data_IF_046490513160
#
_entry.id   IF_046490513160
#
_cell.length_a   1.000
_cell.length_b   1.000
_cell.length_c   1.000
_cell.angle_alpha   90.00
_cell.angle_beta   90.00
_cell.angle_gamma   90.00
#
_symmetry.space_group_name_H-M   'P 1'
#
loop_
_entity.id
_entity.type
_entity.pdbx_description
1 polymer ?
#
# COMPACT_ATOMS: atom_id res chain seq x y z
N UNK A 1 31.98 -39.63 38.35
CA UNK A 1 30.89 -39.90 37.29
C UNK A 1 30.01 -38.60 37.60
N UNK A 2 29.86 -37.27 36.86
CA UNK A 2 29.30 -36.16 36.90
C UNK A 2 28.15 -36.55 36.20
N UNK A 3 26.92 -36.20 36.74
CA UNK A 3 25.49 -36.66 36.54
C UNK A 3 24.99 -35.43 35.39
N UNK A 4 24.59 -35.73 33.77
CA UNK A 4 24.43 -34.81 33.06
C UNK A 4 23.16 -34.36 33.40
N UNK A 5 22.52 -32.89 33.57
CA UNK A 5 21.77 -32.61 33.68
C UNK A 5 21.24 -32.02 31.93
N UNK A 6 19.90 -32.92 31.56
CA UNK A 6 19.30 -32.63 30.72
C UNK A 6 18.52 -31.30 30.69
N UNK A 7 18.82 -30.53 30.04
CA UNK A 7 18.08 -29.24 29.76
C UNK A 7 16.97 -29.42 28.64
N UNK A 8 15.67 -29.60 29.15
CA UNK A 8 14.90 -29.25 28.49
C UNK A 8 14.66 -28.08 28.07
N UNK A 9 14.81 -27.92 26.69
CA UNK A 9 14.70 -26.44 25.90
C UNK A 9 12.87 -26.47 25.55
N UNK A 10 12.48 -25.35 26.16
CA UNK A 10 11.25 -24.92 26.12
C UNK A 10 10.88 -24.33 24.71
N UNK A 11 9.99 -24.83 23.97
CA UNK A 11 9.98 -24.52 23.12
C UNK A 11 9.15 -23.14 22.56
N UNK A 12 9.07 -22.80 23.24
CA UNK A 12 8.02 -21.38 23.01
C UNK A 12 7.35 -21.63 21.71
N UNK A 13 6.55 -22.18 21.42
CA UNK A 13 5.43 -21.60 20.13
C UNK A 13 4.94 -20.86 20.00
N UNK A 14 5.63 -19.63 19.38
CA UNK A 14 5.14 -18.43 19.02
C UNK A 14 3.72 -18.93 18.27
N UNK A 15 3.37 -17.87 18.50
CA UNK A 15 1.55 -17.43 18.51
C UNK A 15 1.90 -16.78 17.16
N UNK A 16 1.99 -17.47 15.90
CA UNK A 16 1.61 -16.85 14.59
C UNK A 16 0.06 -16.23 14.35
N UNK A 17 0.10 -15.20 13.98
CA UNK A 17 -1.46 -14.33 14.08
C UNK A 17 -1.69 -15.04 12.78
N UNK A 18 -3.40 -15.58 13.08
CA UNK A 18 -3.62 -16.61 12.13
C UNK A 18 -4.20 -15.73 11.02
N UNK A 19 -4.81 -15.96 9.89
CA UNK A 19 -5.19 -15.20 9.44
C UNK A 19 -6.60 -15.64 9.23
N UNK A 20 -8.18 -14.92 9.14
CA UNK A 20 -9.26 -15.57 9.15
C UNK A 20 -9.91 -15.39 7.46
N UNK A 21 -10.43 -16.38 7.21
CA UNK A 21 -11.68 -16.20 6.24
C UNK A 21 -12.42 -15.59 6.00
N UNK A 22 -12.86 -14.73 4.71
CA UNK A 22 -13.86 -13.42 4.47
C UNK A 22 -15.05 -13.73 4.27
N UNK A 23 -14.81 -15.69 3.82
CA UNK A 23 -16.26 -16.16 3.19
C UNK A 23 -16.27 -15.94 2.03
N UNK A 24 -17.25 -16.63 1.05
CA UNK A 24 -17.05 -16.37 -0.35
C UNK A 24 -17.22 -15.40 -1.32
N UNK A 25 -16.32 -14.94 -2.60
CA UNK A 25 -16.53 -13.60 -2.95
C UNK A 25 -17.93 -13.32 -3.54
N UNK A 26 -19.13 -14.32 -3.69
CA UNK A 26 -20.53 -14.25 -4.66
C UNK A 26 -20.89 -14.63 -5.67
N UNK A 27 -20.03 -15.13 -5.99
CA UNK A 27 -20.37 -15.72 -7.69
C UNK A 27 -21.10 -16.69 -7.65
N UNK A 28 -22.09 -17.01 -8.59
CA UNK A 28 -22.83 -17.69 -9.02
C UNK A 28 -22.46 -19.25 -9.18
N UNK A 29 -22.58 -20.06 -7.88
CA UNK A 29 -21.95 -21.10 -7.86
C UNK A 29 -23.10 -22.21 -7.64
N UNK A 30 -23.14 -23.18 -8.30
CA UNK A 30 -23.54 -24.18 -8.01
C UNK A 30 -22.96 -25.86 -8.76
N UNK A 31 -23.42 -27.04 -8.63
CA UNK A 31 -23.05 -27.92 -8.41
C UNK A 31 -23.65 -29.19 -8.83
N UNK A 32 -23.89 -30.07 -9.82
CA UNK A 32 -25.35 -31.47 -9.44
C UNK A 32 -24.48 -32.87 -9.48
N UNK A 33 -23.23 -33.11 -9.42
CA UNK A 33 -22.70 -33.98 -9.38
C UNK A 33 -21.69 -33.60 -8.01
N UNK A 34 -21.30 -34.65 -6.95
CA UNK A 34 -20.60 -35.07 -5.53
C UNK A 34 -19.19 -34.72 -5.70
N UNK A 35 -19.19 -33.53 -5.92
CA UNK A 35 -17.87 -32.72 -4.90
C UNK A 35 -17.38 -31.47 -5.82
N UNK A 36 -17.86 -30.70 -4.99
CA UNK A 36 -16.86 -29.32 -5.12
C UNK A 36 -15.45 -29.84 -4.85
N UNK A 37 -14.55 -29.51 -5.68
CA UNK A 37 -13.09 -29.56 -5.26
C UNK A 37 -12.62 -28.21 -4.53
N UNK A 38 -11.62 -28.35 -4.08
CA UNK A 38 -11.37 -27.15 -3.37
C UNK A 38 -9.87 -27.27 -2.75
N UNK A 39 -9.22 -25.99 -2.87
CA UNK A 39 -8.02 -25.61 -3.18
C UNK A 39 -7.88 -24.70 -2.34
N UNK A 40 -6.69 -24.90 -1.08
CA UNK A 40 -6.54 -23.31 -0.30
C UNK A 40 -4.97 -23.45 -0.43
N UNK A 41 -4.56 -22.35 -0.73
CA UNK A 41 -3.06 -22.06 -0.45
C UNK A 41 -2.55 -20.64 0.32
N UNK A 42 -1.88 -20.33 1.06
CA UNK A 42 -1.17 -19.76 2.10
C UNK A 42 -0.05 -19.23 1.79
N UNK A 43 0.22 -18.19 1.81
CA UNK A 43 1.54 -17.88 2.42
C UNK A 43 2.74 -17.73 3.74
N UNK A 44 3.12 -18.81 4.34
CA UNK A 44 3.54 -18.75 5.18
C UNK A 44 3.79 -17.94 6.06
N UNK A 45 4.75 -16.78 5.30
CA UNK A 45 5.62 -15.94 6.21
C UNK A 45 5.26 -14.31 5.76
N UNK A 46 4.08 -14.16 5.47
CA UNK A 46 3.85 -13.18 5.08
C UNK A 46 2.20 -13.06 4.04
N UNK A 47 2.16 -12.01 2.87
CA UNK A 47 1.29 -11.94 2.30
C UNK A 47 1.32 -12.48 0.76
N UNK A 48 0.30 -12.53 -0.09
CA UNK A 48 0.49 -12.61 -1.31
C UNK A 48 1.21 -11.46 -1.96
N UNK A 49 1.50 -11.50 -2.77
CA UNK A 49 2.25 -10.25 -3.39
C UNK A 49 2.02 -10.45 -5.23
N UNK A 50 1.46 -11.23 -5.83
CA UNK A 50 1.10 -11.56 -7.24
C UNK A 50 0.21 -13.01 -7.36
N UNK A 51 -0.35 -13.31 -8.39
CA UNK A 51 -1.11 -14.37 -8.53
C UNK A 51 -0.75 -14.63 -10.20
N UNK A 52 -0.31 -15.89 -10.02
CA UNK A 52 -0.05 -16.69 -11.80
C UNK A 52 -1.62 -17.48 -11.82
N UNK A 53 -2.46 -17.51 -12.56
CA UNK A 53 -3.44 -18.33 -13.34
C UNK A 53 -3.28 -18.78 -14.63
N UNK A 54 -3.86 -19.90 -14.72
CA UNK A 54 -3.56 -20.72 -15.94
C UNK A 54 -5.04 -21.17 -15.92
N UNK A 55 -5.36 -21.38 -17.42
CA UNK A 55 -6.53 -21.81 -17.88
C UNK A 55 -5.97 -22.87 -19.19
N UNK A 56 -7.03 -24.13 -18.69
CA UNK A 56 -6.70 -25.49 -20.00
C UNK A 56 -8.25 -25.57 -20.29
N UNK A 57 -8.17 -26.25 -21.26
CA UNK A 57 -9.70 -27.07 -21.51
C UNK A 57 -9.37 -28.60 -22.16
N UNK A 58 -9.57 -29.59 -21.43
CA UNK A 58 -10.36 -30.41 -22.13
C UNK A 58 -11.30 -30.83 -23.52
N UNK A 59 -10.82 -30.98 -24.82
CA UNK A 59 -11.96 -30.73 -25.66
C UNK A 59 -12.60 -32.04 -26.01
N UNK A 60 -12.05 -33.11 -25.44
CA UNK A 60 -13.10 -34.03 -25.57
C UNK A 60 -14.39 -34.07 -24.31
N UNK A 61 -13.89 -33.62 -23.44
CA UNK A 61 -15.40 -33.28 -22.29
C UNK A 61 -15.40 -32.22 -22.20
N UNK A 62 -15.23 -31.23 -22.57
CA UNK A 62 -15.84 -29.82 -22.89
C UNK A 62 -15.57 -28.97 -21.71
N UNK A 63 -14.42 -29.12 -21.23
CA UNK A 63 -14.37 -28.58 -20.00
C UNK A 63 -13.51 -27.73 -19.19
N UNK A 64 -13.50 -26.63 -19.05
CA UNK A 64 -12.47 -25.21 -18.33
C UNK A 64 -12.30 -25.90 -16.96
N UNK A 65 -10.75 -25.30 -17.00
CA UNK A 65 -10.11 -25.55 -15.76
C UNK A 65 -8.98 -24.67 -15.54
N UNK A 66 -9.18 -23.76 -14.30
CA UNK A 66 -8.42 -23.13 -13.80
C UNK A 66 -7.60 -23.46 -12.85
N UNK A 67 -6.38 -23.37 -12.79
CA UNK A 67 -5.35 -23.63 -11.21
C UNK A 67 -4.39 -22.49 -11.43
N UNK A 68 -4.05 -22.52 -9.73
CA UNK A 68 -3.81 -21.30 -9.77
C UNK A 68 -1.90 -21.40 -8.44
N UNK A 69 -1.30 -20.06 -8.31
CA UNK A 69 0.24 -20.09 -8.06
C UNK A 69 0.01 -18.64 -7.12
N UNK A 70 0.59 -18.48 -6.44
CA UNK A 70 0.52 -17.47 -5.20
C UNK A 70 2.07 -16.75 -5.16
N UNK A 71 2.15 -15.81 -5.15
CA UNK A 71 3.76 -14.87 -4.94
C UNK A 71 3.67 -14.64 -3.52
N UNK A 72 4.48 -15.54 -2.81
CA UNK A 72 4.72 -14.79 -1.62
C UNK A 72 5.95 -14.02 -1.46
N UNK A 73 6.12 -12.52 -1.01
CA UNK A 73 7.22 -12.04 -1.31
C UNK A 73 7.64 -11.96 -2.62
N UNK A 74 8.50 -12.80 -2.59
CA UNK A 74 9.53 -12.48 -3.56
C UNK A 74 9.16 -14.19 -4.64
N UNK A 75 8.61 -15.26 -3.99
CA UNK A 75 8.98 -16.14 -4.53
C UNK A 75 7.72 -16.75 -4.85
N UNK A 76 7.61 -17.87 -5.95
CA UNK A 76 6.09 -18.55 -6.49
C UNK A 76 5.80 -19.41 -5.66
N UNK A 77 4.51 -19.87 -4.97
CA UNK A 77 3.90 -21.11 -4.31
C UNK A 77 4.44 -22.32 -5.80
N UNK A 78 3.76 -23.59 -5.26
CA UNK A 78 3.42 -24.76 -5.86
C UNK A 78 2.12 -24.25 -6.43
N UNK A 79 1.52 -24.61 -7.93
CA UNK A 79 0.56 -24.68 -8.07
C UNK A 79 -0.32 -25.42 -7.09
N UNK A 80 -1.68 -24.76 -6.59
CA UNK A 80 -2.80 -25.05 -6.44
C UNK A 80 -3.33 -26.73 -6.24
N UNK A 81 -2.66 -26.96 -7.06
CA UNK A 81 -3.58 -28.73 -7.63
C UNK A 81 -4.52 -28.95 -8.12
N UNK A 82 -5.62 -28.12 -8.27
CA UNK A 82 -6.95 -27.96 -8.77
C UNK A 82 -6.76 -28.42 -10.30
N UNK A 83 -7.91 -29.48 -10.79
CA UNK A 83 -7.74 -30.10 -11.76
C UNK A 83 -7.53 -29.41 -13.00
N UNK A 84 -6.69 -30.12 -13.85
CA UNK A 84 -5.53 -29.26 -15.10
C UNK A 84 -5.36 -29.81 -16.00
N UNK A 85 -5.64 -30.00 -17.14
CA UNK A 85 -4.97 -30.42 -18.37
C UNK A 85 -5.42 -29.27 -19.21
N UNK A 86 -4.46 -29.76 -20.76
CA UNK A 86 -4.46 -29.31 -21.46
C UNK A 86 -4.04 -27.55 -21.91
N UNK A 87 -2.82 -27.13 -20.91
CA UNK A 87 -2.48 -25.68 -21.57
C UNK A 87 -3.43 -24.76 -22.07
N UNK A 88 -4.27 -23.62 -22.36
CA UNK A 88 -4.65 -22.66 -23.35
C UNK A 88 -4.08 -21.51 -23.45
N UNK A 89 -3.64 -20.71 -21.69
CA UNK A 89 -3.68 -20.14 -21.72
C UNK A 89 -2.74 -19.67 -20.12
N UNK A 90 -2.03 -18.72 -19.88
CA UNK A 90 -1.61 -18.20 -18.47
C UNK A 90 -1.12 -16.91 -18.56
N UNK A 91 -1.15 -16.04 -17.23
CA UNK A 91 -1.10 -15.05 -17.16
C UNK A 91 -0.47 -14.83 -15.21
N UNK A 92 -0.04 -13.70 -15.23
CA UNK A 92 0.82 -13.60 -14.11
C UNK A 92 0.32 -11.90 -13.95
N UNK A 93 0.12 -11.67 -12.71
CA UNK A 93 0.27 -10.40 -11.76
C UNK A 93 0.74 -10.01 -11.11
N UNK A 94 1.90 -9.07 -10.88
CA UNK A 94 2.24 -9.03 -9.21
C UNK A 94 1.78 -7.86 -8.94
N UNK A 95 1.89 -7.10 -7.69
CA UNK A 95 1.80 -5.85 -7.37
C UNK A 95 2.84 -4.81 -7.41
N UNK A 96 3.00 -4.01 -7.99
CA UNK A 96 4.07 -3.31 -7.38
C UNK A 96 5.14 -3.30 -6.62
N UNK A 97 6.86 -2.48 -6.00
CA UNK A 97 7.30 -2.18 -5.38
C UNK A 97 7.28 -3.32 -3.92
N UNK A 98 6.82 -4.26 -4.40
CA UNK A 98 6.60 -5.62 -2.76
C UNK A 98 5.61 -5.25 -2.07
N UNK A 99 4.61 -4.31 -2.48
CA UNK A 99 3.20 -4.34 -2.13
C UNK A 99 2.55 -5.64 -2.42
N UNK A 100 1.43 -5.60 -1.53
CA UNK A 100 0.57 -6.76 -1.11
C UNK A 100 -0.54 -6.64 -2.01
N UNK A 101 -1.51 -7.94 -2.25
CA UNK A 101 -2.95 -8.23 -2.15
C UNK A 101 -3.58 -7.51 -1.33
N UNK A 102 -4.42 -7.05 -1.27
CA UNK A 102 -5.61 -6.76 -0.17
C UNK A 102 -6.88 -6.82 -0.72
N UNK A 103 -6.91 -7.14 -1.73
CA UNK A 103 -8.39 -7.28 -2.73
C UNK A 103 -8.12 -8.39 -4.10
N UNK A 104 -9.26 -8.76 -4.31
CA UNK A 104 -9.76 -9.68 -5.29
C UNK A 104 -10.74 -9.23 -6.48
N UNK A 105 -10.36 -9.01 -7.31
CA UNK A 105 -12.06 -9.00 -8.22
C UNK A 105 -12.28 -9.84 -9.53
N UNK A 106 -13.21 -10.80 -9.54
CA UNK A 106 -13.11 -11.58 -10.79
C UNK A 106 -14.22 -11.63 -11.63
N UNK A 107 -14.18 -11.42 -12.54
CA UNK A 107 -15.16 -11.46 -13.76
C UNK A 107 -15.35 -13.39 -14.15
N UNK A 108 -16.56 -13.47 -14.01
CA UNK A 108 -17.32 -14.78 -14.91
C UNK A 108 -17.77 -14.15 -16.47
N UNK A 109 -17.43 -15.15 -17.52
CA UNK A 109 -18.49 -14.76 -18.66
C UNK A 109 -18.48 -16.28 -19.63
N UNK A 110 -19.28 -16.08 -20.14
CA UNK A 110 -19.31 -17.51 -21.25
C UNK A 110 -19.36 -17.29 -22.84
N UNK A 111 -18.85 -18.01 -23.23
CA UNK A 111 -19.28 -18.02 -24.47
C UNK A 111 -20.11 -19.37 -25.10
N UNK A 112 -21.19 -19.24 -25.42
CA UNK A 112 -22.34 -20.19 -25.57
C UNK A 112 -21.64 -20.98 -27.14
N UNK A 113 -21.43 -20.18 -28.13
CA UNK A 113 -20.62 -21.06 -29.18
C UNK A 113 -19.36 -22.28 -28.42
N UNK A 114 -19.33 -23.27 -28.06
CA UNK A 114 -18.68 -24.35 -27.69
C UNK A 114 -18.63 -24.08 -26.47
N UNK A 115 -19.31 -23.84 -25.51
CA UNK A 115 -19.21 -23.88 -23.84
C UNK A 115 -18.29 -23.54 -23.79
N UNK A 116 -17.45 -22.53 -23.79
CA UNK A 116 -16.69 -21.90 -22.93
C UNK A 116 -16.77 -20.97 -21.67
N UNK A 117 -16.25 -21.50 -20.87
CA UNK A 117 -16.54 -20.77 -19.02
C UNK A 117 -15.23 -19.88 -19.00
N UNK A 118 -15.14 -18.61 -18.95
CA UNK A 118 -14.14 -17.54 -18.89
C UNK A 118 -13.99 -16.81 -17.39
N UNK A 119 -13.18 -17.16 -17.23
CA UNK A 119 -12.32 -16.05 -16.02
C UNK A 119 -11.49 -15.02 -16.29
N UNK A 120 -11.77 -13.75 -15.71
CA UNK A 120 -10.46 -13.04 -15.31
C UNK A 120 -10.16 -12.35 -14.37
N UNK A 121 -9.31 -11.91 -14.02
CA UNK A 121 -9.09 -11.54 -12.54
C UNK A 121 -8.43 -10.16 -13.01
N UNK A 122 -8.45 -9.57 -11.21
CA UNK A 122 -7.73 -8.17 -10.81
C UNK A 122 -7.34 -8.10 -9.11
N UNK A 123 -6.43 -7.52 -9.23
CA UNK A 123 -6.16 -7.73 -7.91
C UNK A 123 -6.03 -6.31 -7.49
N UNK A 124 -6.38 -6.08 -5.96
CA UNK A 124 -5.85 -4.46 -5.37
C UNK A 124 -4.58 -5.17 -4.92
N UNK A 125 -4.31 -4.09 -4.80
CA UNK A 125 -2.66 -3.86 -4.14
C UNK A 125 -2.68 -2.75 -3.31
N UNK A 126 -2.22 -3.01 -1.93
CA UNK A 126 -2.59 -2.00 -0.95
C UNK A 126 -3.18 -0.90 -0.85
N UNK A 127 -4.83 -1.07 -1.31
CA UNK A 127 -5.71 -0.32 -1.66
C UNK A 127 -6.26 -0.02 -3.01
N UNK A 128 -5.06 -0.16 -3.48
CA UNK A 128 -4.93 0.14 -5.51
C UNK A 128 -5.66 -0.45 -5.92
N UNK A 129 -6.67 -1.20 -6.95
CA UNK A 129 -6.93 -1.55 -8.09
C UNK A 129 -5.81 -1.37 -9.12
N UNK A 130 -5.57 -2.78 -9.23
CA UNK A 130 -4.68 -3.18 -11.04
C UNK A 130 -5.81 -3.31 -11.76
N UNK A 131 -5.29 -3.47 -13.13
CA UNK A 131 -5.65 -3.75 -14.67
C UNK A 131 -5.92 -4.81 -14.40
N UNK A 132 -6.90 -5.52 -15.11
CA UNK A 132 -7.00 -7.07 -15.46
C UNK A 132 -6.01 -7.91 -15.62
N UNK A 133 -5.59 -9.29 -15.25
CA UNK A 133 -4.88 -9.96 -15.65
C UNK A 133 -4.65 -10.13 -17.61
N UNK A 134 -5.99 -9.69 -17.90
CA UNK A 134 -6.26 -9.56 -19.27
C UNK A 134 -6.15 -11.21 -20.06
N UNK A 135 -6.61 -12.31 -19.23
CA UNK A 135 -7.50 -13.55 -19.80
C UNK A 135 -8.15 -13.58 -21.09
N UNK A 136 -8.02 -14.40 -21.56
CA UNK A 136 -9.04 -14.76 -22.52
C UNK A 136 -10.61 -14.51 -22.02
N UNK A 137 -11.05 -13.52 -22.39
CA UNK A 137 -12.58 -13.38 -22.11
C UNK A 137 -13.97 -13.15 -22.79
N UNK A 138 -15.20 -13.59 -22.63
CA UNK A 138 -16.11 -13.59 -23.69
C UNK A 138 -17.50 -13.42 -22.30
N UNK A 139 -18.16 -12.55 -23.62
CA UNK A 139 -20.02 -13.08 -22.78
C UNK A 139 -20.08 -12.43 -21.03
N UNK A 140 -19.62 -11.48 -20.72
CA UNK A 140 -20.06 -11.11 -19.17
C UNK A 140 -21.18 -11.88 -18.41
N UNK A 141 -21.04 -12.39 -17.61
CA UNK A 141 -22.46 -12.96 -16.99
C UNK A 141 -22.19 -12.27 -15.15
N UNK A 142 -21.15 -12.33 -14.71
CA UNK A 142 -20.65 -11.65 -13.14
C UNK A 142 -19.77 -11.30 -13.02
N UNK A 143 -19.37 -10.03 -12.34
CA UNK A 143 -18.23 -9.34 -11.76
C UNK A 143 -18.90 -9.24 -10.47
N UNK A 144 -17.61 -9.76 -8.80
CA UNK A 144 -17.74 -9.82 -8.08
C UNK A 144 -15.92 -9.51 -7.53
N UNK A 145 -16.34 -8.82 -6.27
CA UNK A 145 -14.86 -8.32 -5.73
C UNK A 145 -15.22 -8.67 -3.67
N UNK A 146 -13.80 -9.17 -3.29
CA UNK A 146 -13.61 -9.10 -2.16
C UNK A 146 -12.43 -8.05 -1.58
N UNK A 147 -12.52 -7.51 -0.17
CA UNK A 147 -11.75 -6.73 -0.20
C UNK A 147 -11.40 -7.04 1.46
N UNK A 148 -9.29 -7.49 1.82
CA UNK A 148 -9.65 -7.69 3.16
C UNK A 148 -10.05 -6.39 3.84
N UNK A 149 -10.29 -6.64 5.43
CA UNK A 149 -10.73 -5.58 6.58
C UNK A 149 -9.40 -4.29 6.22
N UNK A 150 -9.59 -3.03 6.36
CA UNK A 150 -8.22 -1.84 6.43
C UNK A 150 -7.52 -2.19 7.46
N UNK A 151 -5.92 -2.01 7.25
CA UNK A 151 -5.03 -2.85 7.99
C UNK A 151 -4.77 -4.57 7.88
N UNK A 152 -5.39 -4.82 7.05
CA UNK A 152 -5.32 -6.59 6.91
C UNK A 152 -4.23 -6.69 4.96
N UNK A 153 -3.53 -7.69 4.80
CA UNK A 153 -3.68 -7.92 3.06
C UNK A 153 -3.96 -9.53 3.41
N UNK A 154 -4.07 -9.90 2.09
CA UNK A 154 -4.63 -11.44 1.51
C UNK A 154 -2.73 -12.31 1.90
N UNK A 155 -3.24 -13.51 2.77
CA UNK A 155 -2.53 -14.33 3.12
C UNK A 155 -1.93 -15.41 2.60
N UNK A 156 -3.78 -15.44 1.98
CA UNK A 156 -4.14 -17.12 1.62
C UNK A 156 -5.27 -16.67 0.79
N UNK A 157 -5.58 -17.67 -0.45
CA UNK A 157 -6.78 -17.90 -1.44
C UNK A 157 -7.02 -19.47 -1.71
N UNK A 158 -8.30 -19.31 -1.39
CA UNK A 158 -9.08 -20.75 -1.21
C UNK A 158 -10.14 -20.74 -2.51
N UNK A 159 -10.21 -21.27 -3.32
CA UNK A 159 -10.74 -21.66 -4.63
C UNK A 159 -11.36 -23.14 -4.48
N UNK A 160 -12.53 -22.89 -5.28
CA UNK A 160 -13.80 -23.66 -5.20
C UNK A 160 -14.35 -23.98 -6.60
N UNK A 161 -14.38 -25.56 -7.09
CA UNK A 161 -14.87 -25.89 -8.86
C UNK A 161 -15.98 -26.67 -8.08
N UNK A 162 -17.27 -26.10 -8.84
CA UNK A 162 -18.28 -26.44 -9.10
C UNK A 162 -18.61 -27.17 -10.65
N UNK A 163 -19.32 -28.14 -10.99
CA UNK A 163 -19.30 -28.48 -12.33
C UNK A 163 -21.05 -28.96 -12.27
N UNK A 164 -21.57 -27.97 -13.35
CA UNK A 164 -23.16 -28.36 -14.15
C UNK A 164 -23.27 -29.60 -15.01
N UNK A 165 -23.17 -30.72 -15.24
CA UNK A 165 -23.95 -31.40 -16.09
C UNK A 165 -24.33 -30.89 -16.87
N UNK A 166 -25.70 -30.58 -17.16
CA UNK A 166 -26.82 -29.52 -17.72
C UNK A 166 -26.27 -28.14 -18.65
N UNK A 167 -25.62 -28.65 -19.49
CA UNK A 167 -25.23 -27.14 -20.12
C UNK A 167 -23.67 -27.13 -20.08
N UNK A 168 -22.78 -28.22 -19.40
CA UNK A 168 -21.35 -28.21 -19.39
C UNK A 168 -20.88 -27.30 -18.71
N UNK A 169 -21.19 -27.08 -17.28
CA UNK A 169 -20.44 -25.25 -16.72
C UNK A 169 -19.38 -25.76 -15.61
N UNK A 170 -18.25 -25.07 -16.34
CA UNK A 170 -17.35 -24.82 -14.90
C UNK A 170 -17.84 -23.85 -14.38
N UNK A 171 -18.07 -23.72 -12.68
CA UNK A 171 -18.06 -22.42 -11.96
C UNK A 171 -17.34 -22.42 -10.98
N UNK A 172 -16.34 -21.22 -10.41
CA UNK A 172 -15.87 -21.06 -9.65
C UNK A 172 -15.94 -19.94 -8.68
N UNK A 173 -15.47 -20.22 -7.62
CA UNK A 173 -15.91 -19.62 -6.49
C UNK A 173 -14.29 -19.43 -5.23
N UNK A 174 -14.47 -18.04 -4.98
CA UNK A 174 -13.19 -17.44 -4.17
C UNK A 174 -13.23 -17.39 -2.65
N UNK A 175 -12.31 -17.38 -1.58
CA UNK A 175 -12.49 -17.01 -0.56
C UNK A 175 -11.12 -16.63 -0.23
N UNK A 176 -11.09 -15.33 0.44
CA UNK A 176 -9.84 -14.84 1.11
C UNK A 176 -9.54 -14.89 2.33
N UNK A 177 -7.82 -15.12 2.92
CA UNK A 177 -7.77 -15.09 4.17
C UNK A 177 -6.83 -14.24 4.33
N UNK A 178 -7.58 -13.52 5.16
CA UNK A 178 -6.99 -12.10 5.37
C UNK A 178 -6.49 -12.07 7.11
N UNK A 179 -5.16 -11.05 7.01
CA UNK A 179 -4.08 -11.35 8.21
C UNK A 179 -3.23 -10.17 8.76
N UNK A 180 -3.76 -9.39 9.56
CA UNK A 180 -3.19 -7.93 10.34
C UNK A 180 -1.86 -8.00 9.78
N UNK A 181 -1.58 -7.05 8.81
CA UNK A 181 -0.02 -6.86 8.59
C UNK A 181 0.69 -5.97 9.69
N UNK A 182 0.27 -5.64 10.79
CA UNK A 182 0.67 -4.99 11.65
C UNK A 182 0.78 -6.53 12.86
N UNK A 183 0.03 -6.99 12.78
CA UNK A 183 0.18 -8.45 13.69
C UNK A 183 1.25 -9.50 13.05
N UNK A 184 1.06 -9.54 11.78
CA UNK A 184 2.11 -10.14 11.15
C UNK A 184 3.49 -9.76 10.99
N UNK A 185 3.82 -8.22 10.88
CA UNK A 185 5.13 -7.83 11.28
C UNK A 185 5.47 -7.75 11.99
N UNK A 186 5.08 -7.41 13.22
CA UNK A 186 5.15 -7.54 14.71
C UNK A 186 5.72 -8.84 15.28
N UNK A 187 5.35 -10.22 14.60
CA UNK A 187 5.53 -11.42 14.90
C UNK A 187 7.10 -11.88 14.47
N UNK A 188 7.50 -11.04 12.96
CA UNK A 188 8.55 -11.15 12.20
C UNK A 188 9.80 -10.40 13.23
N UNK A 189 9.13 -9.04 13.34
CA UNK A 189 10.44 -8.33 13.98
C UNK A 189 9.91 -7.22 14.68
N UNK A 190 10.05 -7.13 16.15
CA UNK A 190 9.20 -5.88 16.79
C UNK A 190 9.48 -4.57 16.87
N UNK A 191 8.62 -3.64 16.08
CA UNK A 191 8.89 -2.91 16.04
C UNK A 191 9.05 -1.97 17.70
N UNK A 192 10.01 -0.75 18.02
CA UNK A 192 9.93 -0.66 19.54
C UNK A 192 8.24 -0.18 19.95
N UNK A 193 8.41 0.03 21.14
CA UNK A 193 7.24 0.69 21.77
C UNK A 193 7.42 2.29 22.03
N UNK A 194 6.35 3.02 21.07
CA UNK A 194 7.11 4.18 21.26
C UNK A 194 6.72 4.75 22.59
N UNK A 195 6.00 4.34 23.03
CA UNK A 195 5.45 4.73 24.63
C UNK A 195 6.36 4.66 25.43
N UNK A 196 7.28 3.92 25.42
CA UNK A 196 8.82 2.91 25.99
C UNK A 196 9.86 3.81 25.92
N UNK A 197 9.57 4.22 24.57
CA UNK A 197 10.91 5.37 24.07
C UNK A 197 10.71 6.62 24.62
N UNK A 198 9.87 6.67 25.07
CA UNK A 198 9.05 8.16 25.27
C UNK A 198 8.60 9.14 24.02
N UNK A 199 8.40 8.37 22.91
CA UNK A 199 8.08 9.06 21.44
C UNK A 199 6.40 9.39 21.52
N UNK A 200 5.87 10.59 21.24
CA UNK A 200 4.27 10.70 20.93
C UNK A 200 3.70 9.60 19.52
N UNK A 201 2.88 9.16 19.52
CA UNK A 201 2.38 8.47 18.55
C UNK A 201 2.38 9.21 17.38
N UNK A 202 2.17 10.41 17.12
CA UNK A 202 1.61 10.82 16.28
C UNK A 202 3.41 11.12 15.53
N UNK A 203 3.54 10.30 14.39
CA UNK A 203 4.75 10.40 13.83
C UNK A 203 5.16 11.69 13.15
N UNK A 204 4.60 12.43 12.76
CA UNK A 204 4.09 13.76 11.64
C UNK A 204 5.18 14.48 12.15
N UNK A 205 5.05 14.56 13.68
CA UNK A 205 5.38 15.68 14.56
C UNK A 205 6.72 15.82 15.29
N UNK A 206 7.45 14.74 14.63
CA UNK A 206 8.24 14.35 15.34
C UNK A 206 9.32 15.08 14.47
N UNK A 207 10.17 15.70 15.89
CA UNK A 207 11.81 16.46 15.62
C UNK A 207 12.38 15.35 15.05
N UNK A 208 13.81 15.63 14.53
CA UNK A 208 14.48 15.07 14.06
C UNK A 208 15.29 14.05 15.00
N UNK A 209 15.52 14.84 16.34
CA UNK A 209 15.87 14.14 17.48
C UNK A 209 14.70 12.68 18.05
N UNK A 210 13.61 13.24 17.94
CA UNK A 210 12.92 11.88 18.31
C UNK A 210 12.61 10.69 16.95
N UNK A 211 13.32 11.69 15.58
CA UNK A 211 13.45 10.37 14.36
C UNK A 211 14.69 9.53 14.81
N UNK A 212 15.49 10.54 15.56
CA UNK A 212 17.08 9.93 15.59
C UNK A 212 17.12 8.74 16.88
N UNK A 213 16.26 9.09 18.13
CA UNK A 213 15.92 8.13 19.16
C UNK A 213 14.42 6.68 18.50
N UNK A 214 14.34 6.76 17.89
CA UNK A 214 13.53 5.69 17.20
C UNK A 214 14.72 4.58 16.09
N UNK A 215 15.54 5.58 15.34
CA UNK A 215 16.44 4.73 14.98
C UNK A 215 17.55 4.07 15.76
N UNK A 216 17.67 4.76 16.68
CA UNK A 216 18.63 4.10 17.80
C UNK A 216 18.03 3.31 18.08
N UNK A 217 16.46 2.92 18.90
CA UNK A 217 15.98 1.61 19.17
C UNK A 217 16.18 0.34 18.32
N UNK A 218 16.29 0.83 16.86
CA UNK A 218 16.26 -0.27 15.49
C UNK A 218 17.63 -0.60 15.40
N UNK A 219 18.69 -0.04 16.17
CA UNK A 219 20.14 -0.74 15.51
C UNK A 219 20.48 0.57 14.98
N UNK A 220 19.89 1.10 14.09
CA UNK A 220 20.38 2.14 13.10
C UNK A 220 20.79 3.58 13.85
N UNK A 221 21.14 3.22 14.40
CA UNK A 221 22.04 4.56 15.59
C UNK A 221 22.97 5.20 14.50
N UNK A 222 23.78 4.82 13.71
CA UNK A 222 24.70 5.22 12.94
C UNK A 222 24.76 6.07 11.75
N UNK A 223 23.09 5.87 11.47
CA UNK A 223 22.89 6.98 10.11
C UNK A 223 22.28 8.62 10.42
N UNK A 224 22.14 8.30 12.19
CA UNK A 224 21.15 9.78 12.89
C UNK A 224 21.69 10.95 12.53
N UNK A 225 23.31 11.16 12.79
CA UNK A 225 24.09 12.42 12.42
C UNK A 225 23.35 12.61 10.54
N UNK A 226 23.08 11.70 10.05
CA UNK A 226 23.28 12.09 8.59
C UNK A 226 21.88 12.43 8.32
N UNK A 227 20.71 12.13 8.87
CA UNK A 227 19.45 12.27 8.38
C UNK A 227 19.07 13.72 9.36
N UNK A 228 19.99 14.13 10.50
CA UNK A 228 19.91 15.41 11.28
C UNK A 228 20.27 16.06 10.27
N UNK A 229 21.54 15.97 10.27
CA UNK A 229 22.14 16.78 9.12
C UNK A 229 21.55 17.59 7.85
N UNK A 230 20.80 16.41 7.08
CA UNK A 230 19.67 16.78 6.16
C UNK A 230 18.47 17.30 6.34
N UNK A 231 18.43 17.26 7.70
CA UNK A 231 17.07 17.79 8.17
C UNK A 231 15.88 16.48 8.08
N UNK A 232 15.62 15.67 8.33
CA UNK A 232 14.84 14.32 7.64
C UNK A 232 14.49 14.72 8.82
N UNK A 233 13.22 14.63 9.35
CA UNK A 233 12.41 14.03 10.63
C UNK A 233 10.84 13.64 10.46
N UNK A 234 10.23 13.50 10.79
CA UNK A 234 8.05 12.63 11.22
C UNK A 234 7.75 12.64 10.08
N UNK A 235 7.79 14.18 8.85
CA UNK A 235 6.85 14.88 8.55
C UNK A 235 7.35 14.40 7.21
N UNK A 236 8.79 14.59 7.00
CA UNK A 236 9.95 14.48 5.73
C UNK A 236 10.12 12.78 5.41
N UNK A 237 10.29 12.08 6.52
CA UNK A 237 10.80 10.29 6.46
C UNK A 237 9.67 10.05 5.44
N UNK A 238 8.63 10.15 5.46
CA UNK A 238 8.24 9.22 5.01
C UNK A 238 7.55 9.05 3.44
N UNK A 239 8.42 10.55 2.78
CA UNK A 239 8.98 10.93 1.24
C UNK A 239 10.44 10.46 0.85
N UNK A 240 11.31 9.70 2.00
CA UNK A 240 11.94 9.31 1.07
C UNK A 240 12.26 8.21 0.06
N UNK A 241 12.93 8.02 -0.86
CA UNK A 241 13.04 7.39 -2.11
C UNK A 241 14.30 6.24 -1.71
N UNK A 242 14.02 5.10 -1.94
CA UNK A 242 15.41 4.69 -2.31
C UNK A 242 16.92 5.22 -2.66
N UNK A 243 16.91 6.13 -3.40
CA UNK A 243 18.30 6.91 -3.76
C UNK A 243 18.36 7.90 -2.73
N UNK A 244 17.24 8.39 -1.84
CA UNK A 244 17.83 9.28 -0.94
C UNK A 244 18.32 8.61 0.11
N UNK A 245 17.87 6.59 0.81
CA UNK A 245 18.22 6.78 1.88
C UNK A 245 19.75 6.19 1.47
N UNK A 246 20.18 5.92 0.04
CA UNK A 246 21.66 5.62 -0.22
C UNK A 246 22.53 6.65 -0.08
N UNK A 247 21.92 7.87 -0.20
CA UNK A 247 22.76 9.29 -0.28
C UNK A 247 22.68 9.18 1.66
N UNK A 248 21.92 9.32 1.94
CA UNK A 248 21.85 9.57 3.45
C UNK A 248 22.89 8.19 4.47
N UNK A 249 23.27 7.30 3.67
CA UNK A 249 24.60 6.23 3.80
C UNK A 249 23.93 4.65 3.91
N UNK A 250 22.53 4.45 4.00
CA UNK A 250 22.12 3.17 3.53
C UNK A 250 22.39 2.74 2.44
N UNK A 251 23.88 2.48 2.39
CA UNK A 251 24.48 1.85 1.31
C UNK A 251 24.02 0.52 0.40
N UNK A 252 23.78 -0.56 1.97
CA UNK A 252 23.30 -1.42 1.73
C UNK A 252 21.46 -2.07 0.98
N UNK A 253 21.63 -2.64 0.39
CA UNK A 253 19.94 -3.15 -0.45
C UNK A 253 19.48 -3.17 0.97
N UNK A 254 20.09 -4.47 1.63
CA UNK A 254 19.21 -5.29 2.64
C UNK A 254 18.44 -4.09 3.76
N UNK A 255 19.49 -3.09 4.11
CA UNK A 255 19.33 -2.30 5.38
C UNK A 255 18.34 -1.44 5.12
N UNK A 256 18.33 -0.68 3.67
CA UNK A 256 17.68 -0.27 2.80
C UNK A 256 15.60 -0.39 2.91
N UNK A 257 16.03 -1.68 2.47
CA UNK A 257 14.81 -2.30 2.57
C UNK A 257 14.07 -2.70 3.71
N UNK A 258 14.95 -2.82 5.03
CA UNK A 258 14.40 -2.96 5.63
C UNK A 258 14.08 -2.03 6.67
N UNK A 259 14.77 -0.74 6.16
CA UNK A 259 14.29 0.56 6.71
C UNK A 259 12.69 1.20 6.07
N UNK A 260 12.70 0.97 5.01
CA UNK A 260 11.27 1.22 4.05
C UNK A 260 10.20 0.28 5.06
N UNK A 261 10.58 -1.24 5.32
CA UNK A 261 9.18 -1.94 5.75
C UNK A 261 9.05 -1.34 7.15
N UNK A 262 9.83 -0.84 7.82
CA UNK A 262 10.09 -0.37 9.12
C UNK A 262 9.09 1.08 9.33
N UNK A 263 9.32 1.53 7.94
CA UNK A 263 8.61 2.95 7.53
C UNK A 263 7.32 2.66 7.75
N UNK A 264 6.88 1.98 6.68
CA UNK A 264 5.34 1.47 6.49
C UNK A 264 4.66 0.68 7.21
N UNK A 265 5.90 0.10 8.10
CA UNK A 265 4.54 -0.95 9.39
C UNK A 265 4.49 0.68 10.15
N UNK A 266 5.13 1.33 10.91
CA UNK A 266 5.06 2.62 11.62
C UNK A 266 3.69 3.87 10.75
N UNK A 267 3.96 3.98 9.76
CA UNK A 267 2.59 4.78 9.13
C UNK A 267 1.35 3.98 8.98
N UNK A 268 1.19 2.60 8.76
CA UNK A 268 0.04 1.88 9.07
C UNK A 268 -0.68 2.00 10.47
N UNK A 269 1.14 1.55 11.63
CA UNK A 269 0.04 2.09 13.37
C UNK A 269 -0.52 3.09 13.46
N UNK A 270 0.49 4.50 12.87
CA UNK A 270 -0.74 5.53 13.33
C UNK A 270 -1.85 5.90 12.21
N UNK A 271 -2.26 5.40 10.91
CA UNK A 271 -3.00 5.73 10.18
C UNK A 271 -4.12 4.60 11.03
N UNK A 272 -4.03 3.57 11.48
CA UNK A 272 -4.94 2.77 12.22
C UNK A 272 -5.06 3.65 13.36
N UNK A 273 -4.48 4.15 14.18
CA UNK A 273 -4.40 5.05 15.20
C UNK A 273 -5.84 5.95 14.62
N UNK A 274 -5.02 7.01 13.95
CA UNK A 274 -5.66 8.05 13.72
C UNK A 274 -7.04 7.96 13.03
N UNK A 275 -7.78 6.71 12.31
CA UNK A 275 -9.01 6.29 12.06
C UNK A 275 -9.74 5.62 13.38
N UNK A 276 -9.05 5.18 14.63
CA UNK A 276 -9.66 4.65 16.01
C UNK A 276 -10.34 6.16 16.71
N UNK A 277 -9.52 7.40 16.42
CA UNK A 277 -9.69 8.24 16.92
C UNK A 277 -11.33 9.49 15.84
N UNK A 278 -11.27 8.95 15.25
CA UNK A 278 -12.20 9.87 14.08
C UNK A 278 -11.17 11.24 13.74
N UNK A 279 -9.32 11.33 13.40
CA UNK A 279 -8.71 12.38 13.23
C UNK A 279 -8.02 11.87 12.09
N UNK A 280 -7.65 12.44 10.81
CA UNK A 280 -7.40 12.40 9.70
C UNK A 280 -5.91 13.05 9.92
N UNK A 281 -4.66 12.62 9.37
CA UNK A 281 -3.43 12.77 9.52
C UNK A 281 -3.23 13.49 8.27
N UNK A 282 -2.52 14.80 8.04
CA UNK A 282 -1.98 15.36 7.42
C UNK A 282 -0.61 14.90 7.19
N UNK A 283 0.33 14.95 6.71
CA UNK A 283 2.08 14.48 6.30
C UNK A 283 2.10 16.01 6.39
N UNK A 284 1.43 17.43 5.81
CA UNK A 284 1.99 18.48 5.94
C UNK A 284 0.92 19.54 5.45
N UNK A 285 0.54 20.25 6.46
CA UNK A 285 -0.85 21.09 6.16
C UNK A 285 0.54 22.63 5.85
N UNK A 286 -0.59 22.61 4.53
CA UNK A 286 -0.04 23.84 3.75
C UNK A 286 -0.29 24.91 4.05
N UNK A 287 0.49 26.39 4.48
CA UNK A 287 0.28 26.93 5.44
C UNK A 287 -0.95 28.04 5.24
N UNK A 288 -1.97 28.31 6.35
CA UNK A 288 -3.03 29.07 5.95
C UNK A 288 -3.27 29.84 5.59
N UNK A 289 -3.04 29.95 3.84
CA UNK A 289 -3.23 31.30 2.69
C UNK A 289 -3.80 32.64 2.91
N UNK A 290 -5.03 32.19 3.17
CA UNK A 290 -5.64 33.52 4.05
C UNK A 290 -5.26 34.52 5.30
N UNK A 291 -4.24 33.86 5.98
CA UNK A 291 -3.86 33.99 7.23
C UNK A 291 -2.83 35.10 6.82
N UNK A 292 -1.99 34.31 5.96
CA UNK A 292 -0.63 34.73 5.42
C UNK A 292 -1.09 35.95 4.91
N UNK A 293 -1.79 36.15 3.59
CA UNK A 293 -2.35 37.27 3.11
C UNK A 293 -2.41 36.70 1.50
N UNK A 294 -2.18 35.69 1.18
CA UNK A 294 -2.19 35.20 -0.14
C UNK A 294 -3.53 34.85 -0.87
N UNK A 295 -3.71 35.03 -2.18
CA UNK A 295 -4.38 34.55 -3.14
C UNK A 295 -4.62 32.92 -2.89
N UNK A 296 -5.64 32.54 -2.96
CA UNK A 296 -6.36 31.40 -3.06
C UNK A 296 -5.60 30.71 -4.95
N UNK A 297 -5.07 31.45 -5.93
CA UNK A 297 -4.77 30.88 -6.65
C UNK A 297 -3.30 31.02 -6.70
N UNK A 298 -2.51 30.43 -6.51
CA UNK A 298 -0.82 30.26 -6.04
C UNK A 298 -0.67 30.61 -7.75
N UNK A 299 -0.84 30.07 -9.12
CA UNK A 299 -0.59 30.62 -9.49
C UNK A 299 -0.28 32.05 -10.15
N UNK A 300 -1.20 33.24 -9.54
CA UNK A 300 -0.93 34.62 -9.72
C UNK A 300 0.36 34.98 -8.35
N UNK A 301 0.95 33.85 -7.63
CA UNK A 301 1.51 34.58 -6.42
C UNK A 301 3.30 35.32 -7.24
N UNK A 302 3.18 36.21 -6.54
CA UNK A 302 4.55 36.72 -6.89
C UNK A 302 5.66 36.29 -5.87
N UNK A 303 7.25 36.13 -6.48
CA UNK A 303 8.19 35.74 -5.46
C UNK A 303 8.12 35.90 -4.12
N UNK A 304 7.88 36.90 -3.81
CA UNK A 304 7.29 37.42 -2.35
C UNK A 304 6.35 36.34 -1.70
N UNK A 305 5.39 36.47 -2.06
CA UNK A 305 4.45 35.74 -2.22
C UNK A 305 4.83 34.24 -1.44
N UNK A 306 5.24 33.62 -2.58
CA UNK A 306 6.10 32.13 -2.25
C UNK A 306 7.23 32.68 -1.21
N UNK A 307 8.00 33.46 -0.88
CA UNK A 307 8.78 33.55 0.16
C UNK A 307 7.59 33.32 1.76
N UNK A 308 6.44 34.21 1.75
CA UNK A 308 5.56 34.22 2.54
C UNK A 308 5.55 32.79 3.05
N UNK A 309 5.15 31.54 1.72
CA UNK A 309 5.18 30.71 2.08
C UNK A 309 6.07 29.66 2.81
N UNK A 310 7.72 29.73 2.13
CA UNK A 310 8.99 29.48 2.48
C UNK A 310 8.64 30.07 4.36
N UNK A 311 8.70 31.09 4.56
CA UNK A 311 8.75 31.65 6.29
C UNK A 311 7.92 30.85 6.90
N UNK A 312 6.31 30.64 6.53
CA UNK A 312 5.62 29.66 7.26
C UNK A 312 5.63 28.91 7.84
N UNK A 313 6.50 28.04 7.27
CA UNK A 313 7.08 26.17 7.13
C UNK A 313 8.68 26.35 7.11
N UNK A 314 8.83 27.38 8.03
CA UNK A 314 10.71 27.27 8.55
C UNK A 314 11.45 26.68 7.49
N UNK A 315 11.53 27.62 6.42
CA UNK A 315 12.06 27.48 5.04
C UNK A 315 12.63 28.85 4.91
N UNK A 316 13.17 29.75 5.77
CA UNK A 316 13.17 31.16 5.38
C UNK A 316 14.59 31.33 5.07
N UNK A 317 15.58 30.39 5.07
CA UNK A 317 16.93 30.78 4.74
C UNK A 317 17.30 30.53 3.37
N UNK A 318 16.11 29.70 2.85
CA UNK A 318 15.84 29.92 1.28
C UNK A 318 15.50 30.95 0.55
N UNK A 319 14.87 31.92 0.90
CA UNK A 319 14.17 32.56 0.31
C UNK A 319 14.96 33.40 -0.72
N UNK A 320 16.28 33.76 -0.36
CA UNK A 320 17.16 34.77 -1.03
C UNK A 320 17.16 33.92 -2.82
N UNK A 321 18.03 32.43 -2.40
CA UNK A 321 17.50 31.73 -3.60
C UNK A 321 16.64 31.66 -4.64
N UNK A 322 15.28 31.56 -4.10
CA UNK A 322 13.60 31.21 -4.70
C UNK A 322 13.29 32.92 -5.15
N UNK A 323 14.45 34.23 -4.74
CA UNK A 323 14.17 35.55 -5.21
C UNK A 323 15.33 35.83 -6.70
N UNK A 324 16.24 34.96 -6.06
CA UNK A 324 17.43 35.31 -7.20
C UNK A 324 16.93 34.60 -8.53
N UNK A 325 16.27 33.46 -8.45
CA UNK A 325 15.97 31.92 -9.46
C UNK A 325 14.90 32.91 -10.14
N UNK A 326 13.78 33.58 -9.21
CA UNK A 326 12.93 34.08 -9.43
C UNK A 326 11.56 33.27 -9.66
N UNK A 327 11.94 32.46 -8.70
CA UNK A 327 10.50 31.24 -8.46
C UNK A 327 9.18 31.96 -7.90
N UNK A 328 8.30 32.20 -8.74
CA UNK A 328 6.62 32.97 -8.62
C UNK A 328 6.17 31.87 -8.84
N UNK A 329 4.50 31.86 -8.52
CA UNK A 329 3.75 31.28 -8.52
C UNK A 329 3.53 30.27 -9.49
N UNK A 330 3.69 30.57 -10.61
CA UNK A 330 3.42 29.69 -12.39
C UNK A 330 4.72 28.71 -11.73
N UNK A 331 5.83 29.32 -11.85
CA UNK A 331 7.43 28.84 -11.61
C UNK A 331 6.82 27.67 -10.57
N UNK A 332 6.56 27.55 -9.27
CA UNK A 332 6.70 26.77 -8.31
C UNK A 332 6.09 25.91 -8.49
N UNK A 333 4.95 25.63 -9.35
CA UNK A 333 4.74 24.03 -10.09
C UNK A 333 5.77 23.84 -10.67
N UNK A 334 6.42 23.72 -11.45
CA UNK A 334 7.18 22.93 -12.73
C UNK A 334 8.79 22.84 -11.65
N UNK A 335 8.84 23.31 -10.27
CA UNK A 335 10.48 22.89 -9.70
C UNK A 335 10.33 21.51 -9.44
N UNK A 336 11.15 21.15 -10.11
CA UNK A 336 11.86 19.47 -9.51
C UNK A 336 12.72 19.57 -8.15
N UNK A 337 12.62 18.51 -7.56
CA UNK A 337 13.73 18.31 -6.19
C UNK A 337 15.53 18.04 -7.05
N UNK A 338 15.63 18.12 -8.41
CA UNK A 338 16.50 18.51 -9.10
C UNK A 338 16.75 19.76 -9.30
N UNK A 339 16.00 20.69 -9.61
CA UNK A 339 15.93 22.06 -10.29
C UNK A 339 16.44 22.92 -8.55
N UNK A 340 15.63 22.11 -7.23
CA UNK A 340 16.38 22.32 -6.03
C UNK A 340 17.29 22.35 -5.56
N UNK A 341 17.93 21.36 -5.75
CA UNK A 341 19.29 20.66 -6.02
C UNK A 341 20.58 21.63 -6.89
N UNK A 342 20.01 22.06 -7.96
CA UNK A 342 20.51 23.20 -8.81
C UNK A 342 20.26 24.35 -7.85
N UNK A 343 19.67 24.68 -7.08
CA UNK A 343 19.37 26.17 -6.74
C UNK A 343 20.28 25.96 -5.05
N UNK A 344 20.72 24.86 -4.92
CA UNK A 344 22.06 24.89 -3.65
C UNK A 344 21.22 24.55 -2.63
N UNK A 345 20.02 24.24 -2.42
CA UNK A 345 18.72 23.34 -1.70
C UNK A 345 19.43 22.12 -1.47
N UNK A 346 20.94 22.21 -0.29
CA UNK A 346 21.44 20.64 -0.69
C UNK A 346 20.80 19.86 0.46
N UNK A 347 20.42 20.40 1.58
CA UNK A 347 19.22 19.44 2.68
C UNK A 347 18.28 18.16 1.99
N UNK A 348 18.19 17.11 1.95
CA UNK A 348 17.58 16.94 1.31
C UNK A 348 16.16 16.31 1.80
N UNK A 349 15.34 16.75 3.23
CA UNK A 349 14.26 17.17 4.12
C UNK A 349 13.58 18.26 3.64
N UNK A 350 14.46 18.91 3.75
CA UNK A 350 13.87 20.63 2.96
C UNK A 350 14.17 20.59 1.72
N UNK A 351 14.21 19.69 0.76
CA UNK A 351 13.64 19.38 -1.01
C UNK A 351 12.57 18.76 -1.00
N UNK A 352 11.94 17.80 0.23
CA UNK A 352 11.18 16.98 -0.45
C UNK A 352 9.96 17.83 0.65
N UNK A 353 10.01 18.86 1.29
CA UNK A 353 9.46 19.55 1.80
C UNK A 353 8.43 20.83 1.19
N UNK A 354 9.33 21.34 0.58
CA UNK A 354 9.14 22.11 -1.16
C UNK A 354 8.42 21.43 -1.25
N UNK A 355 9.04 20.24 -1.69
CA UNK A 355 7.99 19.54 -3.19
C UNK A 355 6.41 18.84 -3.00
N UNK A 356 6.92 18.27 -1.55
CA UNK A 356 5.42 17.84 -0.88
C UNK A 356 4.31 19.30 -0.68
N UNK A 357 4.77 20.49 -0.28
CA UNK A 357 4.01 21.64 -0.13
C UNK A 357 3.44 22.05 -1.53
N UNK A 358 4.39 22.19 -2.66
CA UNK A 358 3.98 22.39 -3.71
C UNK A 358 3.01 21.23 -4.59
N UNK A 359 3.50 20.35 -4.38
CA UNK A 359 2.27 18.98 -4.35
C UNK A 359 0.72 19.37 -3.88
N UNK A 360 0.81 19.66 -3.16
CA UNK A 360 -0.13 20.02 -2.07
C UNK A 360 -0.67 21.11 -2.42
N UNK A 361 -0.38 21.71 -2.67
CA UNK A 361 -0.66 23.37 -3.36
C UNK A 361 -1.92 22.77 -4.63
N UNK A 362 -1.05 22.36 -5.38
CA UNK A 362 -1.18 22.18 -6.80
C UNK A 362 -2.78 21.36 -6.92
N UNK A 363 -2.45 20.08 -6.04
CA UNK A 363 -3.81 19.31 -5.62
C UNK A 363 -5.14 19.89 -5.05
N UNK A 364 -4.91 21.30 -3.94
CA UNK A 364 -5.75 22.43 -3.79
C UNK A 364 -6.45 22.98 -5.03
N UNK A 365 -5.56 23.50 -5.52
CA UNK A 365 -6.04 24.65 -6.62
C UNK A 365 -6.78 23.73 -8.03
N UNK A 366 -6.20 22.24 -8.28
CA UNK A 366 -6.86 21.58 -9.28
C UNK A 366 -8.08 20.76 -8.53
N UNK A 367 -8.14 20.02 -7.31
CA UNK A 367 -9.25 20.04 -6.88
C UNK A 367 -10.60 21.01 -6.68
N UNK A 368 -10.20 21.99 -6.57
CA UNK A 368 -11.23 23.15 -6.36
C UNK A 368 -11.68 23.59 -7.55
N UNK A 369 -11.03 23.60 -8.84
CA UNK A 369 -11.65 23.44 -10.11
C UNK A 369 -12.74 22.06 -10.49
N UNK A 370 -12.46 20.98 -9.86
CA UNK A 370 -13.69 20.11 -9.96
C UNK A 370 -14.64 20.17 -8.90
N UNK A 371 -14.21 20.91 -7.93
CA UNK A 371 -15.29 21.48 -6.74
C UNK A 371 -16.62 21.95 -7.04
N UNK A 372 -16.13 23.02 -8.04
CA UNK A 372 -17.01 23.98 -8.03
C UNK A 372 -18.93 23.17 -9.19
N UNK A 373 -18.36 22.39 -9.86
CA UNK A 373 -19.22 21.74 -10.17
C UNK A 373 -20.51 21.14 -9.06
N UNK A 374 -20.01 20.74 -8.00
CA UNK A 374 -20.89 20.31 -7.10
C UNK A 374 -20.76 21.10 -5.71
N UNK A 375 -21.85 21.92 -5.59
CA UNK A 375 -22.89 22.91 -4.51
C UNK A 375 -23.03 21.74 -3.40
N UNK A 376 -22.60 21.66 -2.34
CA UNK A 376 -23.06 21.26 -1.17
C UNK A 376 -24.45 21.90 -0.47
N UNK A 377 -25.58 21.19 -0.98
CA UNK A 377 -26.91 21.71 -0.03
C UNK A 377 -26.46 21.67 1.43
N UNK A 378 -26.64 23.19 1.98
CA UNK A 378 -26.37 22.97 3.77
C UNK A 378 -27.00 21.94 4.48
N UNK A 379 -26.11 20.80 5.13
CA UNK A 379 -26.86 20.16 6.23
C UNK A 379 -27.31 20.80 7.20
N UNK A 380 -28.59 21.42 7.80
CA UNK A 380 -28.93 22.68 9.40
C UNK A 380 -28.92 22.29 10.43
N UNK A 381 -27.88 20.73 10.71
CA UNK A 381 -28.11 19.72 12.12
C UNK A 381 -26.70 20.02 12.42
N UNK A 382 -25.38 20.89 12.75
CA UNK A 382 -25.17 21.02 13.84
C UNK A 382 -24.53 22.48 14.44
N UNK A 383 -25.66 22.60 14.97
CA UNK A 383 -25.76 23.84 15.65
C UNK A 383 -26.00 22.70 17.04
N UNK A 384 -25.44 22.03 18.34
CA UNK A 384 -25.59 21.88 19.28
C UNK A 384 -24.92 20.66 19.74
N UNK A 385 -23.43 21.35 20.78
CA UNK A 385 -22.78 20.69 21.01
C UNK A 385 -21.10 22.26 21.10
N UNK A 386 -21.58 22.71 22.70
CA UNK A 386 -21.12 23.67 22.53
C UNK A 386 -20.20 23.12 23.78
#
# INVERSE_FOLDING_TARGET
MPARRVLAALVVALQYAQGEWTGILGLNFESDGNKVDQRAMQCPSGFITGVTVRHGRDDDDDTDMYDFKLRCGDRWSAWSGMPFKSLKEEKSAECPMKMHVTGLEVKQGRREFGDVDTYDFKLQCSGVWQSYLGMKFYGLQEEQRQECPNGEGISGLKVFRGFIEWGDKDLYEYDLNCKSIAANLASVRGLPDLKMLGLPRNVLVWDGEQLGTWLDALGLGQVVPSFLDHNINGGTVFLLTEDHLRELGLTTVGDRLYFIDLLTQLYDDIVAWSASIGVQLATHPVPPLRKLGLSLQPTSWTVKDVCKVLKAVGLEDYMELFVEHRVQGDVLFNLTEENLKEMEVDKIGDRLLITDITQTLYEQVTGWQQGEAATPQANPKLKQLA
#
